data_IF_639282637043
#
_entry.id   IF_639282637043
#
_cell.length_a   1.000
_cell.length_b   1.000
_cell.length_c   1.000
_cell.angle_alpha   90.00
_cell.angle_beta   90.00
_cell.angle_gamma   90.00
#
_symmetry.space_group_name_H-M   'P 1'
#
loop_
_entity.id
_entity.type
_entity.pdbx_description
1 polymer ?
#
# COMPACT_ATOMS: atom_id res chain seq x y z
N UNK A 1 7.76 -4.06 -8.71
CA UNK A 1 6.80 -5.49 -9.12
C UNK A 1 5.49 -5.22 -8.19
N UNK A 2 5.29 -6.56 -8.36
CA UNK A 2 3.78 -6.53 -7.51
C UNK A 2 4.63 -7.51 -6.42
N UNK A 3 5.82 -8.20 -6.43
CA UNK A 3 6.43 -8.57 -5.10
C UNK A 3 6.66 -7.62 -4.31
N UNK A 4 7.35 -6.57 -4.65
CA UNK A 4 7.47 -5.09 -3.61
C UNK A 4 6.50 -4.51 -3.20
N UNK A 5 5.10 -5.22 -3.70
CA UNK A 5 3.87 -4.50 -3.30
C UNK A 5 3.98 -5.12 -1.65
N UNK A 6 3.84 -6.64 -2.14
CA UNK A 6 3.08 -7.49 -1.29
C UNK A 6 4.67 -7.53 -0.37
N UNK A 7 5.76 -7.01 -0.16
CA UNK A 7 6.65 -7.33 0.89
C UNK A 7 6.07 -6.17 1.59
N UNK A 8 6.25 -4.80 0.79
CA UNK A 8 6.05 -3.61 1.49
C UNK A 8 4.40 -3.50 2.78
N UNK A 9 3.24 -4.23 2.06
CA UNK A 9 2.22 -4.40 2.69
C UNK A 9 2.42 -5.39 4.14
N UNK A 10 3.30 -6.47 3.91
CA UNK A 10 3.46 -6.91 4.98
C UNK A 10 4.55 -6.20 6.16
N UNK A 11 5.50 -5.69 5.63
CA UNK A 11 6.55 -4.82 6.37
C UNK A 11 5.47 -3.40 7.12
N UNK A 12 4.74 -2.88 6.79
CA UNK A 12 4.06 -1.78 6.87
C UNK A 12 2.81 -2.17 7.80
N UNK A 13 1.99 -2.96 7.58
CA UNK A 13 0.86 -3.63 8.43
C UNK A 13 1.60 -4.90 9.49
N UNK A 14 1.06 -5.92 8.53
CA UNK A 14 0.80 -7.32 9.49
C UNK A 14 2.40 -7.47 10.12
N UNK A 15 3.54 -6.54 10.21
CA UNK A 15 4.63 -7.65 10.90
C UNK A 15 4.73 -6.47 11.75
N UNK A 16 4.35 -5.16 11.09
CA UNK A 16 5.11 -3.89 12.64
C UNK A 16 3.71 -3.73 13.26
N UNK A 17 2.33 -4.08 13.03
CA UNK A 17 1.55 -4.76 14.12
C UNK A 17 1.35 -5.58 15.14
N UNK A 18 2.15 -6.85 14.51
CA UNK A 18 2.17 -8.02 15.14
C UNK A 18 1.41 -8.77 14.77
N UNK A 19 0.61 -8.33 13.76
CA UNK A 19 -0.88 -9.56 13.27
C UNK A 19 -0.78 -10.66 12.89
N UNK A 20 -0.94 -11.63 14.00
CA UNK A 20 -0.89 -13.36 13.44
C UNK A 20 -1.92 -13.82 13.06
N UNK A 21 -2.64 -14.62 12.42
CA UNK A 21 -3.55 -15.24 12.41
C UNK A 21 -4.84 -14.76 12.42
N UNK A 22 -4.91 -13.32 12.09
CA UNK A 22 -6.33 -12.48 11.51
C UNK A 22 -7.41 -13.52 11.29
N UNK A 23 -8.57 -13.29 11.64
CA UNK A 23 -9.33 -13.89 10.43
C UNK A 23 -9.71 -12.93 9.48
N UNK A 24 -10.36 -13.82 8.55
CA UNK A 24 -9.90 -13.12 6.60
C UNK A 24 -10.52 -11.66 6.81
N UNK A 25 -11.85 -11.28 7.28
CA UNK A 25 -12.42 -10.18 7.26
C UNK A 25 -11.65 -8.90 7.84
N UNK A 26 -10.69 -9.32 8.46
CA UNK A 26 -9.94 -8.14 9.36
C UNK A 26 -8.62 -8.25 8.01
N UNK A 27 -8.10 -9.15 7.33
CA UNK A 27 -7.20 -9.24 6.83
C UNK A 27 -7.44 -8.21 5.69
N UNK A 28 -8.95 -8.83 4.75
CA UNK A 28 -9.50 -8.10 4.08
C UNK A 28 -9.97 -6.50 4.28
N UNK A 29 -9.75 -5.84 5.06
CA UNK A 29 -10.01 -4.57 5.12
C UNK A 29 -8.76 -3.96 5.39
N UNK A 30 -7.63 -4.49 6.06
CA UNK A 30 -6.54 -3.64 6.01
C UNK A 30 -5.94 -3.58 4.64
N UNK A 31 -5.82 -5.33 4.05
CA UNK A 31 -5.27 -4.88 2.56
C UNK A 31 -6.26 -3.97 2.07
N UNK A 32 -7.56 -3.57 1.43
CA UNK A 32 -8.59 -2.47 0.86
C UNK A 32 -8.01 -1.55 1.35
N UNK A 33 -8.01 -1.17 2.51
CA UNK A 33 -7.33 0.11 3.34
C UNK A 33 -5.58 0.66 3.13
N UNK A 34 -4.54 -0.45 2.88
CA UNK A 34 -3.52 -0.33 2.54
C UNK A 34 -3.58 -0.13 0.67
N UNK A 35 -4.51 -0.52 0.09
CA UNK A 35 -4.43 -0.57 -1.59
C UNK A 35 -4.99 1.06 -1.60
N UNK A 36 -5.69 1.54 -1.23
CA UNK A 36 -5.93 3.00 -0.81
C UNK A 36 -4.95 3.87 -0.89
N UNK A 37 -4.19 3.85 0.32
CA UNK A 37 -3.40 4.50 0.98
C UNK A 37 -1.72 4.43 -0.27
N UNK A 38 -1.88 3.40 -0.60
CA UNK A 38 -0.84 3.11 -1.57
C UNK A 38 -0.73 3.58 -2.42
N UNK A 39 -2.00 4.03 -3.43
CA UNK A 39 -2.52 4.42 -5.13
C UNK A 39 -2.72 6.18 -4.50
N UNK A 40 -3.42 6.33 -3.17
CA UNK A 40 -3.76 7.67 -3.14
C UNK A 40 -3.17 8.82 -2.52
N UNK A 41 -1.74 8.18 -1.58
CA UNK A 41 -1.52 8.91 -0.53
C UNK A 41 0.31 8.35 -0.64
N UNK A 42 0.93 7.33 -0.94
CA UNK A 42 1.98 6.50 -0.75
C UNK A 42 2.88 7.35 -1.74
N UNK A 43 3.97 8.13 -1.14
CA UNK A 43 4.97 9.38 -1.96
C UNK A 43 6.12 8.22 -2.63
N UNK A 44 6.51 8.27 -3.94
CA UNK A 44 7.34 7.37 -4.56
C UNK A 44 8.58 8.18 -5.18
N UNK A 45 9.53 7.84 -4.08
CA UNK A 45 10.70 8.65 -5.55
C UNK A 45 10.64 8.73 -7.04
N UNK A 46 10.54 7.47 -7.70
CA UNK A 46 9.83 6.90 -8.54
C UNK A 46 9.35 7.73 -9.43
N UNK A 47 8.21 8.53 -8.69
CA UNK A 47 6.99 9.01 -9.11
C UNK A 47 7.27 10.55 -8.85
N UNK A 48 7.98 11.13 -9.36
CA UNK A 48 8.85 12.67 -8.90
C UNK A 48 8.01 12.81 -7.46
N UNK A 49 8.41 11.89 -6.47
CA UNK A 49 8.01 12.32 -5.27
C UNK A 49 6.33 12.76 -5.15
N UNK A 50 5.50 11.67 -6.04
CA UNK A 50 4.10 11.90 -6.33
C UNK A 50 3.21 10.51 -5.68
N UNK A 51 2.15 10.45 -5.55
CA UNK A 51 1.33 9.31 -5.16
C UNK A 51 1.47 8.98 -6.56
N UNK A 52 0.92 7.27 -7.02
CA UNK A 52 0.17 6.55 -7.87
C UNK A 52 -0.58 7.26 -8.70
N UNK A 53 -1.63 8.01 -7.85
CA UNK A 53 -2.97 8.34 -8.95
C UNK A 53 -2.74 9.80 -8.98
N UNK A 54 -1.53 10.52 -7.83
CA UNK A 54 -1.12 12.12 -8.72
C UNK A 54 0.08 12.27 -9.81
N UNK A 55 0.33 11.40 -9.73
CA UNK A 55 1.60 11.06 -11.26
C UNK A 55 0.79 10.78 -11.97
N UNK A 56 -0.55 9.59 -11.99
CA UNK A 56 -1.34 9.69 -13.74
C UNK A 56 -2.03 10.65 -13.71
N UNK A 57 -2.32 12.03 -13.33
CA UNK A 57 -3.20 12.57 -13.47
C UNK A 57 -2.07 14.02 -13.98
N UNK A 58 -0.91 14.11 -13.48
CA UNK A 58 0.12 15.02 -13.71
C UNK A 58 0.97 14.62 -14.90
N UNK A 59 0.46 13.58 -15.89
CA UNK A 59 1.10 13.45 -16.73
C UNK A 59 -0.10 13.71 -18.06
N UNK A 60 -0.82 14.29 -17.84
CA UNK A 60 -1.76 14.49 -18.86
C UNK A 60 -2.02 15.81 -19.25
#
# INVERSE_FOLDING_TARGET
CIESFHASLKSETFYLDGLTNEPTSIVIEIVKKYITYYNESRIQQKLDYQSPIDYRKSAV
#
